data_IF_283385625751
#
_entry.id   IF_283385625751
#
_cell.length_a   1.000
_cell.length_b   1.000
_cell.length_c   1.000
_cell.angle_alpha   90.00
_cell.angle_beta   90.00
_cell.angle_gamma   90.00
#
_symmetry.space_group_name_H-M   'P 1'
#
loop_
_entity.id
_entity.type
_entity.pdbx_description
1 polymer ?
#
# COMPACT_ATOMS: atom_id res chain seq x y z
N UNK A 1 3.84 -12.67 -19.85
CA UNK A 1 3.28 -12.04 -20.62
C UNK A 1 2.85 -10.56 -20.09
N UNK A 2 4.00 -9.51 -21.37
CA UNK A 2 3.99 -8.36 -21.21
C UNK A 2 2.57 -8.05 -21.03
N UNK A 3 1.93 -7.09 -20.33
CA UNK A 3 0.66 -6.70 -20.40
C UNK A 3 0.58 -5.06 -21.16
N UNK A 4 0.42 -4.91 -22.39
CA UNK A 4 0.43 -3.59 -22.75
C UNK A 4 -0.58 -3.09 -22.03
N UNK A 5 -0.63 -1.85 -21.58
CA UNK A 5 -1.46 -0.96 -21.29
C UNK A 5 -1.08 0.10 -22.55
N UNK A 6 -1.60 -0.20 -23.31
CA UNK A 6 -1.60 0.46 -24.56
C UNK A 6 -3.29 0.77 -24.56
N UNK A 7 -3.55 2.03 -24.36
CA UNK A 7 -4.54 2.97 -24.34
C UNK A 7 -4.79 3.93 -22.73
N UNK A 8 -4.76 4.86 -22.95
CA UNK A 8 -5.23 6.03 -22.15
C UNK A 8 -6.98 5.52 -21.80
N UNK A 9 -6.64 4.77 -20.45
CA UNK A 9 -7.75 4.31 -19.83
C UNK A 9 -8.26 5.63 -19.58
N UNK A 10 -9.50 6.29 -19.86
CA UNK A 10 -10.02 7.13 -19.32
C UNK A 10 -10.58 6.63 -17.99
N UNK A 11 -10.09 7.46 -16.92
CA UNK A 11 -10.26 7.31 -15.28
C UNK A 11 -12.20 7.73 -15.42
N UNK A 12 -12.56 7.03 -14.41
CA UNK A 12 -14.20 7.75 -13.90
C UNK A 12 -14.09 9.21 -13.93
N UNK A 13 -12.87 9.51 -12.97
CA UNK A 13 -12.58 11.23 -13.33
C UNK A 13 -12.80 11.91 -14.19
N UNK A 14 -12.21 11.46 -15.64
CA UNK A 14 -12.58 11.87 -16.86
C UNK A 14 -13.98 11.86 -17.24
N UNK A 15 -13.98 10.92 -17.57
CA UNK A 15 -15.96 10.66 -17.90
C UNK A 15 -16.50 11.49 -16.83
N UNK A 16 -16.37 11.86 -15.63
CA UNK A 16 -17.05 12.74 -14.92
C UNK A 16 -16.78 13.96 -15.25
N UNK A 17 -15.92 14.18 -15.57
CA UNK A 17 -15.35 15.67 -15.99
C UNK A 17 -15.99 16.21 -16.87
N UNK A 18 -15.99 15.02 -17.98
CA UNK A 18 -16.10 15.83 -19.61
C UNK A 18 -17.81 16.13 -19.69
N UNK A 19 -18.54 14.69 -18.51
CA UNK A 19 -20.33 14.75 -18.46
C UNK A 19 -20.37 16.12 -17.62
N UNK A 20 -19.52 16.74 -16.92
CA UNK A 20 -19.96 17.92 -16.30
C UNK A 20 -19.98 19.03 -17.06
N UNK A 21 -19.17 19.14 -17.77
CA UNK A 21 -18.86 20.43 -18.90
C UNK A 21 -19.96 20.24 -19.75
N UNK A 22 -20.24 18.85 -20.68
CA UNK A 22 -21.57 18.82 -21.42
C UNK A 22 -22.57 19.14 -21.17
N UNK A 23 -22.97 19.13 -20.15
CA UNK A 23 -24.18 19.15 -18.81
C UNK A 23 -24.52 20.64 -18.77
N UNK A 24 -23.38 20.85 -18.18
CA UNK A 24 -22.77 22.68 -17.81
C UNK A 24 -23.26 23.55 -19.09
N UNK A 25 -22.40 23.22 -20.12
CA UNK A 25 -22.90 23.76 -21.56
C UNK A 25 -24.07 23.93 -21.98
N UNK A 26 -24.93 22.78 -21.87
CA UNK A 26 -26.48 22.76 -22.09
C UNK A 26 -27.41 23.52 -21.52
N UNK A 27 -27.05 23.42 -19.75
CA UNK A 27 -27.74 24.45 -19.03
C UNK A 27 -27.19 26.10 -19.46
N UNK A 28 -26.33 26.12 -19.87
CA UNK A 28 -26.26 27.41 -20.14
C UNK A 28 -27.10 28.22 -20.81
N UNK A 29 -27.65 27.38 -21.88
CA UNK A 29 -28.29 28.19 -23.24
C UNK A 29 -29.88 27.84 -22.58
N UNK A 30 -30.37 27.51 -21.62
CA UNK A 30 -31.55 26.99 -20.73
C UNK A 30 -31.23 28.09 -20.02
N UNK A 31 -31.21 28.20 -18.60
CA UNK A 31 -30.82 29.03 -17.51
C UNK A 31 -29.19 28.61 -17.50
N UNK A 32 -28.65 29.89 -17.25
CA UNK A 32 -27.05 30.19 -17.01
C UNK A 32 -26.78 29.63 -15.76
N UNK A 33 -27.43 30.67 -14.98
CA UNK A 33 -27.83 29.74 -13.12
C UNK A 33 -27.49 28.59 -12.77
N UNK A 34 -27.81 27.81 -13.60
CA UNK A 34 -27.74 26.07 -13.09
C UNK A 34 -26.49 26.15 -14.11
N UNK A 35 -25.79 26.73 -15.10
CA UNK A 35 -25.13 26.03 -15.47
C UNK A 35 -23.39 25.94 -14.42
N UNK A 36 -23.56 26.84 -13.87
CA UNK A 36 -22.33 25.98 -12.48
C UNK A 36 -22.70 25.21 -11.78
N UNK A 37 -23.60 24.34 -11.16
CA UNK A 37 -23.85 23.28 -10.55
C UNK A 37 -23.51 21.93 -10.70
N UNK A 38 -23.23 21.84 -12.22
CA UNK A 38 -22.61 20.41 -12.42
C UNK A 38 -21.35 20.10 -12.05
N UNK A 39 -20.00 21.92 -12.35
CA UNK A 39 -19.20 22.38 -12.20
C UNK A 39 -18.78 21.43 -10.84
N UNK A 40 -19.35 22.87 -9.88
CA UNK A 40 -19.49 22.81 -8.73
C UNK A 40 -19.25 21.15 -7.70
N UNK A 41 -20.41 20.18 -8.62
CA UNK A 41 -20.86 18.93 -7.84
C UNK A 41 -19.28 18.33 -8.26
N UNK A 42 -18.50 18.00 -9.63
CA UNK A 42 -17.71 17.57 -9.74
C UNK A 42 -15.98 17.81 -9.21
N UNK A 43 -16.18 19.31 -9.01
CA UNK A 43 -15.04 19.58 -7.97
C UNK A 43 -15.42 18.90 -6.71
N UNK A 44 -16.61 19.35 -6.07
CA UNK A 44 -16.60 18.21 -4.75
C UNK A 44 -16.25 16.80 -4.96
N UNK A 45 -16.63 16.25 -6.44
CA UNK A 45 -16.28 14.75 -6.21
C UNK A 45 -14.70 14.58 -6.33
N UNK A 46 -13.93 15.73 -6.96
CA UNK A 46 -12.21 15.84 -6.89
C UNK A 46 -11.85 16.23 -5.67
N UNK A 47 -12.79 16.68 -4.57
CA UNK A 47 -11.97 16.65 -3.27
C UNK A 47 -12.38 15.99 -2.46
N UNK A 48 -13.30 14.91 -2.71
CA UNK A 48 -13.72 14.13 -1.48
C UNK A 48 -13.27 12.48 -2.06
N UNK A 49 -12.93 12.41 -3.33
CA UNK A 49 -12.45 11.28 -4.15
C UNK A 49 -10.75 10.58 -3.23
N UNK A 50 -10.42 11.44 -3.02
CA UNK A 50 -8.93 11.48 -2.30
C UNK A 50 -9.24 10.18 -1.53
N UNK A 51 -9.91 11.02 -0.24
CA UNK A 51 -10.22 9.61 0.31
C UNK A 51 -10.85 8.50 0.74
N UNK A 52 -11.38 8.64 -1.00
CA UNK A 52 -11.89 7.46 -0.95
C UNK A 52 -11.82 6.25 -2.04
N UNK A 53 -10.40 5.78 -1.41
CA UNK A 53 -9.71 5.51 -2.96
C UNK A 53 -10.35 4.05 -3.54
N UNK A 54 -10.88 3.14 -2.39
CA UNK A 54 -11.73 2.22 -2.95
C UNK A 54 -12.60 2.58 -4.13
N UNK A 55 -13.39 3.77 -4.70
CA UNK A 55 -14.09 4.20 -5.23
C UNK A 55 -13.58 3.95 -6.74
N UNK A 56 -12.25 3.88 -6.81
CA UNK A 56 -11.29 4.07 -8.34
C UNK A 56 -11.96 5.14 -9.19
N UNK A 57 -11.63 6.17 -8.56
CA UNK A 57 -12.46 7.83 -9.13
C UNK A 57 -10.81 8.00 -9.92
N UNK A 58 -9.60 8.21 -9.66
CA UNK A 58 -8.33 8.60 -10.08
C UNK A 58 -7.86 7.40 -11.08
N UNK A 59 -7.66 6.41 -10.40
CA UNK A 59 -7.15 5.08 -10.81
C UNK A 59 -7.86 3.98 -10.19
N UNK A 60 -7.50 2.70 -10.86
CA UNK A 60 -7.96 1.22 -10.54
C UNK A 60 -7.15 1.07 -9.56
N UNK A 61 -7.79 0.67 -8.37
CA UNK A 61 -7.17 0.44 -6.89
C UNK A 61 -7.66 -0.55 -6.32
N UNK A 62 -6.84 -1.81 -6.41
CA UNK A 62 -6.82 -3.26 -5.80
C UNK A 62 -7.15 -2.78 -4.05
N UNK A 63 -7.94 -3.25 -3.79
CA UNK A 63 -8.37 -3.36 -1.86
C UNK A 63 -8.77 -4.40 -1.60
N UNK A 64 -9.39 -5.71 -2.11
CA UNK A 64 -9.65 -6.81 -1.99
C UNK A 64 -9.12 -7.34 -3.04
N UNK A 65 -9.22 -8.95 -2.70
CA UNK A 65 -8.86 -10.33 -3.74
C UNK A 65 -10.39 -11.04 -4.42
N UNK A 66 -10.58 -11.79 -4.84
CA UNK A 66 -11.61 -12.34 -5.22
C UNK A 66 -12.67 -13.41 -3.91
N UNK A 67 -13.89 -13.36 -3.74
CA UNK A 67 -14.68 -13.56 -2.68
C UNK A 67 -15.24 -15.06 -2.63
N UNK A 68 -14.53 -15.80 -3.26
CA UNK A 68 -15.20 -17.38 -4.00
C UNK A 68 -14.95 -18.20 -2.98
N UNK A 69 -14.02 -17.69 -2.14
CA UNK A 69 -13.56 -18.72 -0.37
C UNK A 69 -13.26 -17.72 0.38
N UNK A 70 -13.41 -18.25 1.66
CA UNK A 70 -12.61 -17.71 3.20
C UNK A 70 -10.97 -17.53 2.99
N UNK A 71 -10.71 -16.53 2.35
CA UNK A 71 -9.69 -16.20 2.52
C UNK A 71 -8.90 -14.70 2.21
N UNK A 72 -8.15 -14.34 2.95
CA UNK A 72 -7.37 -13.04 3.53
C UNK A 72 -5.73 -12.84 3.12
N UNK A 73 -5.18 -12.36 3.31
CA UNK A 73 -4.30 -11.70 3.22
C UNK A 73 -3.68 -10.54 4.48
N UNK A 74 -2.87 -11.12 4.87
CA UNK A 74 -2.22 -9.85 6.29
C UNK A 74 -1.09 -9.41 5.72
N UNK A 75 -1.28 -8.07 5.79
CA UNK A 75 -0.16 -6.83 5.10
C UNK A 75 0.05 -6.16 6.25
N UNK A 76 1.41 -5.64 6.55
CA UNK A 76 1.81 -4.38 6.92
C UNK A 76 2.41 -3.55 6.69
N UNK A 77 2.43 -1.86 6.93
CA UNK A 77 2.92 -0.55 6.78
C UNK A 77 3.56 -0.10 7.47
N UNK A 78 4.65 0.55 7.05
CA UNK A 78 5.59 1.57 7.73
C UNK A 78 6.93 0.90 8.19
N UNK A 79 6.95 0.04 8.55
CA UNK A 79 8.46 -1.30 8.59
C UNK A 79 9.78 -0.91 7.62
N UNK A 80 10.40 -1.57 7.82
CA UNK A 80 10.58 -2.30 8.66
C UNK A 80 10.88 -1.57 10.19
N UNK A 81 10.72 -2.01 11.34
CA UNK A 81 11.48 -1.35 12.56
C UNK A 81 12.30 -2.73 13.28
N UNK A 82 13.46 -1.94 13.53
CA UNK A 82 14.38 -3.22 14.41
C UNK A 82 13.70 -3.82 15.89
N UNK A 83 12.77 -3.16 16.53
CA UNK A 83 12.55 -3.73 17.65
C UNK A 83 10.95 -4.07 17.02
N UNK A 84 10.20 -4.39 16.75
CA UNK A 84 9.15 -4.84 15.89
C UNK A 84 8.94 -5.96 14.86
N UNK A 85 9.93 -5.85 14.05
CA UNK A 85 9.75 -6.89 12.83
C UNK A 85 10.71 -7.86 13.11
N UNK A 86 11.25 -8.76 13.95
CA UNK A 86 12.00 -9.55 14.39
C UNK A 86 11.12 -10.72 15.11
N UNK A 87 10.17 -9.85 16.25
CA UNK A 87 9.02 -10.52 16.98
C UNK A 87 7.89 -11.01 15.57
N UNK A 88 7.25 -9.69 15.21
CA UNK A 88 6.49 -10.35 14.26
C UNK A 88 6.87 -11.44 13.16
N UNK A 89 8.04 -11.59 12.35
CA UNK A 89 8.87 -12.57 12.05
C UNK A 89 8.64 -13.92 12.51
N UNK A 90 8.99 -14.12 13.97
CA UNK A 90 9.09 -15.15 14.30
C UNK A 90 7.65 -15.79 14.63
N UNK A 91 6.25 -14.62 14.68
CA UNK A 91 5.33 -14.91 15.16
C UNK A 91 4.59 -15.57 13.84
N UNK A 92 5.11 -15.13 12.61
CA UNK A 92 4.53 -15.56 11.17
C UNK A 92 4.92 -16.94 10.60
N UNK A 93 6.32 -17.07 11.10
CA UNK A 93 6.84 -18.31 11.20
C UNK A 93 6.28 -19.83 12.06
N UNK A 94 6.15 -19.05 12.98
CA UNK A 94 5.47 -19.98 14.17
C UNK A 94 4.40 -20.68 13.11
N UNK A 95 3.41 -20.30 12.92
CA UNK A 95 2.46 -20.17 12.24
C UNK A 95 1.65 -20.60 10.85
N UNK A 96 3.69 -20.17 10.48
CA UNK A 96 3.58 -20.74 8.75
C UNK A 96 3.03 -20.13 7.77
N UNK A 97 2.72 -18.79 8.30
CA UNK A 97 1.67 -17.46 7.61
C UNK A 97 2.69 -16.91 6.55
N UNK A 98 2.19 -16.83 5.16
CA UNK A 98 2.86 -15.86 4.29
C UNK A 98 2.26 -14.49 4.85
N UNK A 99 2.95 -13.67 4.41
CA UNK A 99 2.73 -11.62 4.79
C UNK A 99 3.14 -10.88 4.03
N UNK A 100 2.95 -9.86 3.20
CA UNK A 100 3.30 -9.08 2.85
C UNK A 100 3.66 -7.51 3.26
N UNK A 101 4.74 -7.00 3.20
CA UNK A 101 4.88 -5.83 4.04
C UNK A 101 5.48 -4.73 2.84
N UNK A 102 5.02 -3.93 3.35
CA UNK A 102 4.33 -2.28 2.80
C UNK A 102 5.72 -1.45 3.21
N UNK A 103 7.32 -1.38 2.54
CA UNK A 103 8.13 -0.78 3.52
C UNK A 103 8.35 0.47 2.80
N UNK A 104 8.66 1.13 4.18
CA UNK A 104 9.28 2.71 4.27
C UNK A 104 10.40 2.78 3.71
N UNK A 105 11.09 3.49 2.37
CA UNK A 105 12.05 3.54 1.83
C UNK A 105 13.62 3.89 2.91
N UNK A 106 13.07 4.99 3.45
CA UNK A 106 14.18 5.69 4.72
C UNK A 106 14.57 4.53 5.74
N UNK A 107 13.53 3.43 5.73
CA UNK A 107 13.55 2.58 7.16
C UNK A 107 14.17 1.52 6.64
N UNK A 108 14.03 0.95 5.21
CA UNK A 108 14.93 -0.16 4.48
C UNK A 108 16.33 0.13 4.52
N UNK A 109 16.67 1.71 4.09
CA UNK A 109 18.01 1.65 3.96
C UNK A 109 18.52 1.87 5.32
N UNK A 110 17.91 2.33 6.79
CA UNK A 110 18.89 2.09 7.57
C UNK A 110 18.44 0.63 7.92
N UNK A 111 17.70 0.03 7.82
CA UNK A 111 18.14 -1.70 8.16
C UNK A 111 18.02 -2.85 7.46
N UNK A 112 18.70 -2.30 6.73
CA UNK A 112 19.14 -3.42 5.17
C UNK A 112 18.76 -4.87 5.55
N UNK A 113 19.03 -4.90 6.50
CA UNK A 113 19.74 -6.63 7.17
C UNK A 113 17.73 -7.63 7.53
N UNK A 114 17.17 -6.37 7.97
CA UNK A 114 15.64 -6.35 8.15
C UNK A 114 14.83 -7.04 6.69
N UNK A 115 15.37 -6.40 5.23
CA UNK A 115 14.66 -6.32 3.99
C UNK A 115 15.21 -7.75 3.71
N UNK A 116 16.50 -8.34 3.76
CA UNK A 116 17.12 -9.49 3.74
C UNK A 116 15.79 -10.99 4.50
N UNK A 117 16.32 -10.37 6.15
CA UNK A 117 15.18 -11.63 6.69
C UNK A 117 13.80 -12.01 6.38
N UNK A 118 13.12 -10.53 6.23
CA UNK A 118 12.32 -10.78 5.02
C UNK A 118 11.47 -11.29 4.51
N UNK A 119 12.48 -11.36 2.83
CA UNK A 119 12.44 -12.00 1.88
C UNK A 119 13.19 -13.25 2.37
N UNK A 120 14.09 -13.45 3.14
CA UNK A 120 14.17 -14.97 3.12
C UNK A 120 13.33 -16.02 3.89
N UNK A 121 12.81 -15.32 4.63
CA UNK A 121 11.73 -15.69 5.20
C UNK A 121 10.14 -16.37 4.23
N UNK A 122 10.36 -15.94 3.14
CA UNK A 122 9.47 -16.04 2.39
C UNK A 122 8.45 -15.10 1.73
N UNK A 123 8.72 -14.01 2.81
CA UNK A 123 7.48 -12.46 2.66
C UNK A 123 7.98 -11.88 1.83
N UNK A 124 6.78 -11.07 1.08
CA UNK A 124 6.38 -10.55 -0.26
C UNK A 124 7.06 -8.85 0.45
N UNK A 125 7.74 -7.97 -0.44
CA UNK A 125 7.86 -6.65 -0.03
C UNK A 125 7.14 -5.63 -1.24
N UNK A 126 6.13 -4.67 -0.52
CA UNK A 126 5.62 -3.64 -1.54
C UNK A 126 6.34 -1.96 -0.93
N UNK A 127 5.88 -1.50 -2.14
CA UNK A 127 6.39 -0.22 -1.85
C UNK A 127 5.93 0.69 -1.01
N UNK A 128 6.07 1.56 0.03
CA UNK A 128 5.17 2.29 0.57
C UNK A 128 5.78 3.62 0.55
N UNK A 129 6.39 3.81 -0.66
CA UNK A 129 6.95 5.87 -0.55
C UNK A 129 8.59 5.39 0.02
N UNK A 130 9.35 6.42 -0.29
CA UNK A 130 10.87 6.79 0.48
C UNK A 130 10.65 7.46 1.76
N UNK A 131 9.77 8.49 2.35
CA UNK A 131 10.21 8.85 3.54
C UNK A 131 8.55 8.87 4.09
N UNK A 132 7.87 8.15 3.89
CA UNK A 132 6.47 8.31 4.15
C UNK A 132 5.36 9.71 4.68
N UNK A 133 5.29 10.47 3.91
CA UNK A 133 5.07 11.60 3.84
C UNK A 133 3.78 11.43 3.78
N UNK A 134 2.78 11.84 4.91
CA UNK A 134 1.26 12.02 4.74
C UNK A 134 0.62 12.87 3.72
N UNK A 135 1.59 14.27 3.19
CA UNK A 135 1.25 15.13 2.52
C UNK A 135 1.76 15.00 1.05
N UNK A 136 1.86 13.29 0.74
CA UNK A 136 2.59 13.03 -0.50
C UNK A 136 1.82 13.19 -1.95
N UNK A 137 0.56 12.87 -1.43
CA UNK A 137 -0.75 13.11 -2.36
C UNK A 137 -0.22 14.82 -3.02
N UNK A 138 -0.59 15.70 -1.94
CA UNK A 138 -0.25 17.14 -1.91
C UNK A 138 1.14 17.64 -3.24
N UNK A 139 2.10 16.93 -3.53
CA UNK A 139 2.80 17.50 -3.81
C UNK A 139 3.45 17.28 -5.08
N UNK A 140 3.88 17.78 -5.54
CA UNK A 140 4.16 17.65 -7.33
C UNK A 140 4.45 16.61 -7.88
N UNK A 141 4.10 16.16 -9.10
CA UNK A 141 4.44 14.90 -9.42
C UNK A 141 6.05 14.95 -9.50
N UNK A 142 6.57 15.29 -9.88
CA UNK A 142 8.02 15.19 -9.71
C UNK A 142 8.54 14.49 -8.38
N UNK A 143 8.19 15.14 -7.36
CA UNK A 143 7.98 14.76 -5.92
C UNK A 143 7.59 13.05 -5.51
N UNK A 144 6.29 13.23 -6.02
CA UNK A 144 5.83 12.11 -6.13
C UNK A 144 6.51 11.00 -6.78
N UNK A 145 7.10 10.99 -8.18
CA UNK A 145 7.93 9.81 -8.58
C UNK A 145 9.35 10.04 -8.23
N UNK A 146 9.90 10.78 -7.52
CA UNK A 146 11.08 10.52 -6.94
C UNK A 146 11.06 9.92 -5.32
N UNK A 147 9.45 9.87 -4.82
CA UNK A 147 9.55 8.88 -3.47
C UNK A 147 9.45 7.95 -3.89
N UNK A 148 8.43 7.30 -5.00
CA UNK A 148 8.24 5.80 -4.79
C UNK A 148 9.47 5.32 -6.18
N UNK A 149 10.13 6.05 -6.87
CA UNK A 149 10.87 5.62 -7.64
C UNK A 149 12.62 5.05 -6.92
N UNK A 150 12.66 6.29 -5.92
CA UNK A 150 13.50 6.28 -4.75
C UNK A 150 13.77 4.57 -3.94
N UNK A 151 12.52 4.47 -3.57
CA UNK A 151 12.48 3.28 -3.12
C UNK A 151 12.53 2.34 -4.16
N UNK A 152 12.15 2.21 -5.43
CA UNK A 152 12.32 0.93 -6.10
C UNK A 152 13.87 1.01 -6.61
N UNK A 153 14.31 1.83 -6.65
CA UNK A 153 15.86 1.50 -6.78
C UNK A 153 16.59 1.01 -5.52
N UNK A 154 16.40 1.22 -4.65
CA UNK A 154 16.85 0.93 -2.85
C UNK A 154 16.35 -0.65 -3.39
N UNK A 155 14.89 -1.07 -3.44
CA UNK A 155 14.58 -2.54 -3.23
C UNK A 155 15.17 -3.60 -4.49
N UNK A 156 15.68 -2.91 -5.50
CA UNK A 156 16.41 -3.73 -6.48
C UNK A 156 17.66 -3.96 -5.70
N UNK A 157 18.35 -3.13 -5.29
CA UNK A 157 19.32 -3.60 -4.58
C UNK A 157 19.06 -4.82 -3.73
N UNK A 158 18.51 -5.59 -3.47
CA UNK A 158 17.64 -6.58 -2.91
C UNK A 158 17.68 -7.54 -3.73
N UNK A 159 17.77 -7.55 -4.87
CA UNK A 159 17.16 -8.63 -5.92
C UNK A 159 15.73 -8.50 -6.36
N UNK A 160 14.79 -7.24 -5.84
CA UNK A 160 13.33 -7.53 -6.20
C UNK A 160 13.11 -6.14 -6.85
N UNK A 161 11.74 -6.33 -7.55
CA UNK A 161 11.66 -5.23 -7.92
C UNK A 161 9.70 -5.25 -7.37
N UNK A 162 9.44 -4.11 -6.60
CA UNK A 162 7.96 -4.33 -6.28
C UNK A 162 6.71 -4.24 -7.16
N UNK A 163 5.70 -4.71 -7.56
CA UNK A 163 5.03 -4.12 -8.44
C UNK A 163 3.56 -3.56 -7.75
N UNK A 164 3.61 -3.61 -6.52
CA UNK A 164 2.87 -3.30 -5.67
C UNK A 164 3.20 -1.77 -4.50
N UNK A 165 2.53 -1.01 -4.78
CA UNK A 165 2.67 0.35 -4.15
C UNK A 165 1.42 0.74 -3.42
N UNK A 166 1.13 0.67 -2.07
CA UNK A 166 0.34 1.76 -1.21
C UNK A 166 0.73 3.20 -1.03
N UNK A 167 0.25 3.76 -0.90
CA UNK A 167 -0.05 4.94 -0.79
C UNK A 167 0.12 5.48 0.51
N UNK A 168 0.90 6.37 1.17
CA UNK A 168 1.06 7.03 2.78
C UNK A 168 -0.47 7.41 2.66
N UNK A 169 -1.03 6.95 4.01
CA UNK A 169 -2.21 7.51 5.00
C UNK A 169 -3.53 6.87 3.94
N UNK A 170 -3.36 5.99 2.95
CA UNK A 170 -4.28 5.52 1.95
C UNK A 170 -5.16 6.42 1.35
N UNK A 171 -4.45 7.70 0.83
CA UNK A 171 -5.01 9.21 -0.03
C UNK A 171 -4.67 8.54 -1.66
N UNK A 172 -5.46 8.71 -2.54
CA UNK A 172 -4.86 8.56 -3.64
C UNK A 172 -4.90 10.22 -4.26
N UNK A 173 -4.48 10.61 -5.74
CA UNK A 173 -4.77 11.74 -6.38
C UNK A 173 -4.73 11.39 -7.83
N UNK A 174 -5.10 12.55 -8.75
CA UNK A 174 -5.31 12.36 -10.42
C UNK A 174 -3.64 11.84 -10.93
N UNK A 175 -2.84 12.75 -10.18
CA UNK A 175 -1.18 12.19 -10.74
C UNK A 175 -0.51 10.76 -10.69
N UNK A 176 -0.76 10.12 -9.74
CA UNK A 176 -0.16 8.62 -9.27
C UNK A 176 -0.67 8.04 -10.30
N UNK A 177 -2.31 7.91 -10.99
CA UNK A 177 -1.85 6.54 -12.27
C UNK A 177 -0.94 6.73 -13.26
N UNK A 178 -0.64 8.69 -13.61
CA UNK A 178 0.79 8.78 -14.58
C UNK A 178 2.19 7.84 -13.69
N UNK A 179 2.06 7.97 -12.61
CA UNK A 179 3.69 7.87 -11.97
C UNK A 179 3.89 5.89 -11.70
N UNK A 180 2.39 5.52 -11.33
CA UNK A 180 2.79 4.08 -11.14
C UNK A 180 2.36 3.31 -13.03
N UNK A 181 2.23 3.89 -13.88
CA UNK A 181 2.38 3.40 -14.78
C UNK A 181 3.71 3.26 -15.30
N UNK A 182 4.19 4.05 -15.40
CA UNK A 182 5.53 4.62 -15.67
C UNK A 182 6.50 3.40 -14.80
N UNK A 183 5.88 3.24 -13.37
CA UNK A 183 7.14 2.34 -12.88
C UNK A 183 6.44 0.80 -12.65
N UNK A 184 5.09 0.45 -13.65
CA UNK A 184 4.46 -0.68 -14.02
C UNK A 184 4.14 -1.59 -13.04
N UNK A 185 3.48 -0.63 -11.78
CA UNK A 185 3.31 -1.01 -10.52
C UNK A 185 1.87 -0.86 -10.20
N UNK A 186 0.57 -1.97 -9.62
CA UNK A 186 -0.56 -1.39 -9.32
C UNK A 186 -0.56 -0.21 -8.19
N UNK A 187 -1.39 0.14 -7.76
CA UNK A 187 -2.02 0.50 -6.41
C UNK A 187 -2.82 -0.50 -5.67
N UNK A 188 -2.42 -0.35 -4.61
CA UNK A 188 -2.94 -1.72 -3.55
C UNK A 188 -3.33 -0.78 -2.05
N UNK A 189 -4.53 -1.11 -1.59
CA UNK A 189 -5.33 -0.72 -0.53
C UNK A 189 -5.24 -1.95 0.37
N UNK A 190 -6.60 -1.64 1.13
CA UNK A 190 -7.07 -2.78 1.95
C UNK A 190 -8.71 -2.18 1.78
N UNK A 191 -9.10 -3.56 2.13
CA UNK A 191 -10.46 -3.58 2.72
C UNK A 191 -10.97 -4.14 4.28
N UNK A 192 -10.19 -4.49 5.17
CA UNK A 192 -9.76 -4.47 6.12
C UNK A 192 -9.02 -3.74 7.39
N UNK A 193 -9.53 -2.77 7.85
CA UNK A 193 -8.50 -2.08 9.18
C UNK A 193 -9.18 -1.63 10.55
N UNK A 194 -8.64 -2.19 11.60
CA UNK A 194 -8.43 -1.59 13.03
C UNK A 194 -8.99 -0.34 12.97
N UNK A 195 -8.07 0.93 12.63
CA UNK A 195 -8.35 2.15 12.62
C UNK A 195 -7.09 2.64 13.90
N UNK A 196 -6.15 1.70 13.68
CA UNK A 196 -5.22 2.08 14.99
C UNK A 196 -4.08 2.76 14.66
N UNK A 197 -4.32 3.99 13.63
CA UNK A 197 -3.55 5.19 13.17
C UNK A 197 -1.84 4.64 13.74
N UNK A 198 -1.14 3.84 12.99
CA UNK A 198 0.12 3.88 13.21
C UNK A 198 0.33 2.86 14.88
N UNK A 199 -0.21 2.03 14.89
CA UNK A 199 -0.02 1.26 16.35
C UNK A 199 -1.07 2.12 17.30
N UNK A 200 -0.92 3.47 17.43
CA UNK A 200 -1.55 4.29 18.63
C UNK A 200 -2.84 3.72 19.26
N UNK A 201 -3.14 2.80 18.66
CA UNK A 201 -4.62 2.44 19.43
C UNK A 201 -4.84 0.56 19.34
N UNK A 202 -3.82 -0.10 19.76
CA UNK A 202 -3.80 -1.05 19.24
C UNK A 202 -4.79 -2.03 20.93
N UNK A 203 -5.12 -1.95 21.86
CA UNK A 203 -6.18 -2.39 22.21
C UNK A 203 -7.41 -2.75 21.54
N UNK A 204 -7.56 -4.16 21.66
CA UNK A 204 -8.58 -4.38 20.98
C UNK A 204 -8.63 -4.67 19.71
N UNK A 205 -7.18 -4.62 19.08
CA UNK A 205 -7.09 -4.68 17.71
C UNK A 205 -7.55 -5.45 16.81
N UNK A 206 -7.13 -6.70 17.55
CA UNK A 206 -7.85 -8.13 17.02
C UNK A 206 -9.38 -7.99 17.02
N UNK A 207 -9.92 -7.65 18.18
CA UNK A 207 -11.71 -7.69 17.91
C UNK A 207 -12.39 -7.05 16.72
N UNK A 208 -11.54 -5.78 16.57
CA UNK A 208 -11.67 -4.78 15.36
C UNK A 208 -11.48 -5.62 14.30
N UNK A 209 -10.59 -6.06 13.74
CA UNK A 209 -10.39 -6.92 12.34
C UNK A 209 -11.39 -7.77 12.37
N UNK A 210 -11.13 -8.79 13.43
CA UNK A 210 -12.25 -9.97 13.63
C UNK A 210 -13.83 -9.31 13.06
N UNK A 211 -13.99 -8.74 13.56
CA UNK A 211 -15.15 -7.95 13.46
C UNK A 211 -15.81 -7.30 11.90
N UNK A 212 -14.61 -6.84 11.38
CA UNK A 212 -14.68 -6.61 10.06
C UNK A 212 -14.12 -7.62 9.06
N UNK A 213 -13.49 -8.43 8.97
CA UNK A 213 -13.22 -9.69 8.26
C UNK A 213 -14.13 -9.99 7.01
N UNK A 214 -13.96 -10.20 5.80
CA UNK A 214 -14.74 -10.71 4.82
C UNK A 214 -13.99 -11.46 3.72
N UNK A 215 -14.18 -12.27 3.23
CA UNK A 215 -14.31 -13.21 2.14
C UNK A 215 -13.16 -12.56 1.15
N UNK A 216 -12.10 -12.53 0.41
CA UNK A 216 -10.95 -11.94 -0.08
C UNK A 216 -10.38 -10.49 0.64
N UNK A 217 -10.21 -10.60 2.31
CA UNK A 217 -9.97 -8.92 2.37
C UNK A 217 -8.50 -9.27 2.28
N UNK A 218 -7.78 -7.94 2.17
CA UNK A 218 -6.90 -7.51 2.38
C UNK A 218 -6.66 -6.78 3.73
N UNK A 219 -6.15 -7.06 4.88
CA UNK A 219 -5.90 -6.69 6.44
C UNK A 219 -4.87 -5.90 6.51
N UNK A 220 -4.85 -4.83 6.53
CA UNK A 220 -3.70 -3.67 7.25
C UNK A 220 -3.62 -3.51 8.69
N UNK A 221 -2.18 -4.24 9.01
CA UNK A 221 -1.55 -3.68 10.05
C UNK A 221 0.02 -2.77 10.10
N UNK A 222 0.31 -2.59 10.99
CA UNK A 222 1.49 -1.51 10.83
C UNK A 222 2.87 -2.18 11.51
N UNK A 223 3.97 -2.24 10.85
CA UNK A 223 5.11 -2.60 11.14
C UNK A 223 5.83 -1.82 11.96
N UNK A 224 5.61 -1.08 12.89
CA UNK A 224 6.28 -0.16 14.03
C UNK A 224 5.65 -0.04 15.27
N UNK A 225 6.70 0.63 16.35
CA UNK A 225 6.67 0.06 17.50
C UNK A 225 5.05 0.99 18.18
N UNK A 226 4.45 0.43 18.95
CA UNK A 226 3.68 1.14 19.26
C UNK A 226 3.45 2.44 20.45
N UNK A 227 2.92 3.55 19.71
CA UNK A 227 3.20 4.69 20.51
C UNK A 227 2.28 5.06 21.12
N UNK A 228 2.76 4.20 22.62
CA UNK A 228 1.34 4.45 23.67
C UNK A 228 1.73 3.51 25.39
N UNK A 229 0.96 3.51 26.31
CA UNK A 229 0.88 2.44 27.47
C UNK A 229 1.40 1.40 27.13
N UNK A 230 0.90 1.01 26.00
CA UNK A 230 0.88 -0.75 25.76
C UNK A 230 2.52 -0.65 24.54
N UNK A 231 3.19 -1.63 25.16
CA UNK A 231 4.54 -1.83 24.54
C UNK A 231 4.14 -3.23 23.29
N UNK A 232 5.04 -3.54 22.54
CA UNK A 232 5.51 -3.83 21.84
C UNK A 232 4.81 -5.78 21.68
N UNK A 233 5.11 -6.24 22.95
CA UNK A 233 5.06 -7.29 23.70
C UNK A 233 3.05 -7.77 23.73
N UNK A 234 2.21 -6.69 23.99
CA UNK A 234 0.90 -6.56 23.74
C UNK A 234 0.44 -6.49 22.40
N UNK A 235 1.39 -5.89 21.16
CA UNK A 235 0.69 -5.67 19.87
C UNK A 235 1.07 -7.09 19.50
N UNK A 236 2.20 -7.86 19.75
CA UNK A 236 2.31 -9.16 18.80
C UNK A 236 1.31 -10.30 19.61
N UNK A 237 0.58 -9.72 20.61
CA UNK A 237 -0.10 -10.77 21.10
C UNK A 237 -1.71 -10.28 20.56
N UNK A 238 -1.76 -9.10 19.87
CA UNK A 238 -2.98 -8.56 19.49
C UNK A 238 -2.83 -9.54 17.90
N UNK A 239 -1.90 -9.00 17.28
CA UNK A 239 -1.64 -10.12 16.37
C UNK A 239 -1.52 -11.54 16.35
N UNK A 240 -1.46 -11.73 17.34
CA UNK A 240 -1.25 -13.39 17.80
C UNK A 240 -2.85 -13.76 17.79
N UNK A 241 -3.60 -13.26 18.09
CA UNK A 241 -5.15 -13.10 18.52
C UNK A 241 -5.76 -12.85 17.28
N UNK A 242 -5.37 -11.66 15.62
CA UNK A 242 -5.96 -11.87 14.77
C UNK A 242 -5.69 -13.13 14.23
N UNK A 243 -4.80 -13.56 14.09
CA UNK A 243 -4.15 -15.26 13.32
C UNK A 243 -5.07 -16.00 13.72
N UNK A 244 -5.00 -16.31 15.22
CA UNK A 244 -6.34 -17.78 15.77
C UNK A 244 -7.61 -17.12 15.14
N UNK A 245 -7.79 -16.02 15.46
CA UNK A 245 -9.91 -15.97 15.04
C UNK A 245 -9.86 -16.15 13.74
N UNK A 246 -8.81 -15.67 12.83
CA UNK A 246 -8.94 -15.87 11.10
C UNK A 246 -9.08 -17.28 11.28
N UNK A 247 -8.05 -18.39 12.07
CA UNK A 247 -8.33 -19.87 11.86
C UNK A 247 -9.57 -19.98 12.48
N UNK A 248 -9.86 -19.71 13.51
CA UNK A 248 -11.64 -20.37 14.60
C UNK A 248 -12.64 -19.93 13.40
N UNK A 249 -12.47 -18.75 12.60
CA UNK A 249 -13.70 -18.43 11.34
C UNK A 249 -13.30 -19.01 10.05
N UNK A 250 -12.50 -20.12 10.15
CA UNK A 250 -12.24 -20.85 8.72
C UNK A 250 -11.55 -20.22 7.57
N UNK A 251 -10.94 -19.23 7.66
CA UNK A 251 -10.26 -18.03 7.40
C UNK A 251 -8.65 -18.87 6.79
N UNK A 252 -8.30 -18.80 4.95
CA UNK A 252 -7.06 -19.40 4.94
C UNK A 252 -6.32 -18.01 4.45
N UNK A 253 -5.11 -17.60 5.37
CA UNK A 253 -4.07 -16.67 5.31
C UNK A 253 -3.56 -16.80 3.58
N UNK A 254 -3.35 -16.47 2.98
CA UNK A 254 -2.71 -16.50 1.88
C UNK A 254 -2.06 -15.04 1.42
N UNK A 255 -0.87 -15.65 0.25
CA UNK A 255 -0.10 -14.44 -0.15
C UNK A 255 -0.93 -13.44 -0.63
N UNK A 256 -0.24 -12.25 -0.75
CA UNK A 256 -1.04 -11.24 -1.23
C UNK A 256 -1.28 -11.39 -2.74
N UNK A 257 -0.28 -11.92 -3.11
CA UNK A 257 -0.48 -11.79 -4.85
C UNK A 257 -1.03 -12.99 -4.83
N UNK A 258 -1.56 -14.28 -4.17
CA UNK A 258 -2.59 -15.31 -4.58
C UNK A 258 -4.01 -14.64 -4.51
N UNK A 259 -3.97 -14.09 -3.51
CA UNK A 259 -5.19 -13.77 -2.97
C UNK A 259 -5.56 -12.34 -4.41
N UNK A 260 -5.01 -11.43 -4.64
CA UNK A 260 -5.43 -10.99 -6.03
C UNK A 260 -5.59 -10.95 -7.06
N UNK A 261 -4.81 -12.08 -7.48
CA UNK A 261 -4.42 -12.96 -8.73
C UNK A 261 -3.07 -11.93 -9.25
N UNK A 262 -2.16 -11.02 -8.88
CA UNK A 262 -1.50 -10.39 -9.49
C UNK A 262 0.26 -10.85 -8.83
N UNK A 263 1.17 -10.31 -9.48
CA UNK A 263 2.78 -10.09 -8.53
C UNK A 263 2.57 -8.95 -7.66
N UNK A 264 2.86 -9.08 -6.36
CA UNK A 264 3.39 -8.06 -5.73
C UNK A 264 4.52 -7.48 -5.81
N UNK A 265 5.80 -8.69 -6.33
CA UNK A 265 7.03 -7.81 -6.53
C UNK A 265 7.57 -9.41 -7.53
N UNK A 266 8.24 -8.95 -8.16
CA UNK A 266 9.33 -9.81 -9.12
C UNK A 266 10.73 -9.70 -8.87
N UNK A 267 11.91 -10.37 -9.19
CA UNK A 267 12.94 -10.99 -9.10
C UNK A 267 13.59 -9.59 -10.31
N UNK A 268 14.64 -8.59 -9.54
CA UNK A 268 15.04 -7.28 -10.18
C UNK A 268 15.65 -7.92 -11.56
N UNK A 269 15.56 -7.42 -12.95
CA UNK A 269 16.47 -7.70 -13.89
C UNK A 269 17.73 -6.96 -13.49
N UNK A 270 18.64 -7.32 -12.93
CA UNK A 270 19.83 -6.35 -12.40
C UNK A 270 20.16 -5.99 -14.10
N UNK A 271 21.05 -4.67 -14.35
CA UNK A 271 21.52 -4.33 -15.57
C UNK A 271 22.85 -5.03 -15.82
N UNK A 272 23.58 -5.46 -16.44
CA UNK A 272 24.81 -6.38 -17.02
C UNK A 272 25.63 -5.54 -15.65
N UNK A 273 26.09 -6.59 -14.88
CA UNK A 273 27.70 -5.89 -14.19
C UNK A 273 27.83 -4.60 -14.07
N UNK A 274 27.42 -3.87 -13.33
CA UNK A 274 28.09 -2.66 -12.56
C UNK A 274 28.02 -3.09 -11.07
N UNK A 275 29.32 -3.10 -10.75
CA UNK A 275 29.27 -3.81 -9.24
C UNK A 275 28.52 -2.83 -7.70
N UNK A 276 28.24 -3.98 -6.76
CA UNK A 276 27.65 -3.11 -6.05
C UNK A 276 28.19 -2.63 -5.05
N UNK A 277 27.56 -0.77 -5.21
CA UNK A 277 28.19 -0.11 -4.26
C UNK A 277 29.11 -0.56 -2.90
N UNK A 278 30.71 -0.77 -2.87
CA UNK A 278 30.79 -1.11 -1.05
C UNK A 278 30.70 0.19 -0.59
N UNK A 279 30.04 -0.14 0.62
CA UNK A 279 29.50 0.21 1.90
C UNK A 279 31.11 0.87 2.40
N UNK A 280 31.86 2.14 2.24
CA UNK A 280 32.62 2.67 2.81
C UNK A 280 31.93 2.88 4.56
N UNK A 281 32.88 2.03 5.24
CA UNK A 281 33.18 2.14 6.37
C UNK A 281 33.53 2.99 6.91
N UNK A 282 32.23 4.72 7.22
CA UNK A 282 32.88 6.00 7.77
C UNK A 282 34.11 5.81 8.85
N UNK A 283 35.40 6.99 8.90
CA UNK A 283 36.46 6.58 9.83
C UNK A 283 36.06 6.30 11.31
N UNK A 284 36.64 5.31 11.79
CA UNK A 284 36.44 5.02 13.25
C UNK A 284 37.39 6.74 13.63
N UNK A 285 36.52 7.31 14.41
CA UNK A 285 36.97 8.43 15.30
C UNK A 285 37.72 7.88 16.76
N UNK A 286 39.04 8.19 16.57
CA UNK A 286 40.18 7.87 18.02
C UNK A 286 39.47 8.74 19.17
#
# INVERSE_FOLDING_TARGET
MKRAFTGKILSPAHAAGFSALAVSGGLFFIREEMAVAPLALFLLFCLVAPFLPQAGFFLPVISRGARDRLAAALTFDDGPDPDVTPGLLELLDRYRLPATFFVVGVEAERHPMLIREILSRGHAVGNHSYHHDPLLMLRSRTRLSDEITRTQELLAGFGIRPRAFRPPVGITNPRLPGVLRTLDMDCITFSCRAGDFGNRLIRGLAKRILKRVHPGAIVLLHDVAPSGVRGIADWLEEVEQIILGLKAKGYEVVPLSQLIGRPVMEPATLPPSGGIPEITRGPEEK
#
